data_IF_525804762935
#
_entry.id   IF_525804762935
#
_cell.length_a   1.000
_cell.length_b   1.000
_cell.length_c   1.000
_cell.angle_alpha   90.00
_cell.angle_beta   90.00
_cell.angle_gamma   90.00
#
_symmetry.space_group_name_H-M   'P 1'
#
loop_
_entity.id
_entity.type
_entity.pdbx_description
1 polymer ?
#
# COMPACT_ATOMS: atom_id res chain seq x y z
N UNK A 1 26.64 -37.46 21.30
CA UNK A 1 26.16 -35.86 22.10
C UNK A 1 27.43 -34.78 21.93
N UNK A 2 28.80 -34.51 22.13
CA UNK A 2 29.67 -33.51 21.72
C UNK A 2 29.09 -32.85 20.17
N UNK A 3 28.71 -33.68 18.94
CA UNK A 3 27.65 -33.38 17.92
C UNK A 3 26.56 -32.05 17.98
N UNK A 4 25.88 -32.86 18.75
CA UNK A 4 24.84 -32.06 18.84
C UNK A 4 24.97 -30.96 19.97
N UNK A 5 25.81 -30.52 20.46
CA UNK A 5 25.66 -29.55 21.21
C UNK A 5 27.15 -28.52 20.64
N UNK A 6 27.63 -28.81 19.98
CA UNK A 6 28.31 -27.56 19.19
C UNK A 6 27.35 -27.13 18.30
N UNK A 7 26.40 -27.72 17.61
CA UNK A 7 25.76 -27.57 16.26
C UNK A 7 24.65 -26.30 17.06
N UNK A 8 23.98 -26.70 18.12
CA UNK A 8 23.30 -25.61 19.38
C UNK A 8 24.07 -24.82 19.61
N UNK A 9 25.41 -24.68 20.06
CA UNK A 9 25.71 -23.66 20.43
C UNK A 9 26.12 -22.50 19.07
N UNK A 10 26.42 -23.36 18.02
CA UNK A 10 26.78 -22.19 16.70
C UNK A 10 25.54 -21.63 16.49
N UNK A 11 24.47 -22.30 16.29
CA UNK A 11 22.72 -21.92 16.23
C UNK A 11 22.70 -20.68 17.65
N UNK A 12 23.13 -20.90 18.29
CA UNK A 12 22.86 -19.46 19.36
C UNK A 12 23.92 -18.32 19.19
N UNK A 13 25.43 -18.84 18.97
CA UNK A 13 26.01 -17.38 18.42
C UNK A 13 25.45 -16.82 17.31
N UNK A 14 24.99 -17.70 16.56
CA UNK A 14 24.33 -17.10 15.12
C UNK A 14 23.53 -16.43 15.62
N UNK A 15 21.95 -16.73 15.81
CA UNK A 15 20.94 -15.71 16.47
C UNK A 15 21.36 -14.68 17.35
N UNK A 16 22.86 -14.20 18.46
CA UNK A 16 23.02 -13.55 19.32
C UNK A 16 23.80 -12.49 18.14
N UNK A 17 24.60 -13.23 17.25
CA UNK A 17 25.05 -11.84 16.66
C UNK A 17 24.23 -11.80 15.34
N UNK A 18 23.33 -11.92 14.82
CA UNK A 18 21.92 -11.70 14.20
C UNK A 18 20.87 -10.58 15.16
N UNK A 19 20.72 -10.95 16.27
CA UNK A 19 19.93 -10.15 17.27
C UNK A 19 21.01 -8.88 17.60
N UNK A 20 22.20 -8.82 17.80
CA UNK A 20 23.44 -7.71 18.10
C UNK A 20 23.31 -6.46 16.44
N UNK A 21 23.85 -7.23 15.39
CA UNK A 21 23.51 -6.77 13.96
C UNK A 21 22.13 -5.93 14.17
N UNK A 22 20.94 -6.46 14.42
CA UNK A 22 19.57 -5.36 13.87
C UNK A 22 19.45 -4.49 15.38
N UNK A 23 19.74 -5.37 16.28
CA UNK A 23 19.76 -4.18 17.48
C UNK A 23 20.66 -2.61 17.28
N UNK A 24 22.11 -3.08 16.53
CA UNK A 24 22.50 -1.98 16.09
C UNK A 24 22.16 -1.02 14.74
N UNK A 25 21.68 -1.59 13.86
CA UNK A 25 21.44 -1.43 12.92
C UNK A 25 19.74 -0.34 13.22
N UNK A 26 19.23 -0.67 13.23
CA UNK A 26 17.70 -0.08 14.21
C UNK A 26 18.26 1.38 15.23
N UNK A 27 19.12 0.82 16.00
CA UNK A 27 19.62 1.77 17.12
C UNK A 27 20.07 3.27 16.02
N UNK A 28 20.81 2.89 14.92
CA UNK A 28 20.92 3.96 14.36
C UNK A 28 20.38 4.62 13.21
N UNK A 29 19.50 3.89 13.10
CA UNK A 29 18.33 4.28 11.98
C UNK A 29 17.17 5.18 12.76
N UNK A 30 17.17 4.65 14.16
CA UNK A 30 16.18 5.94 15.00
C UNK A 30 17.18 7.44 15.35
N UNK A 31 18.30 6.90 15.69
CA UNK A 31 19.19 8.03 15.74
C UNK A 31 18.95 9.03 14.87
N UNK A 32 19.62 8.73 13.35
CA UNK A 32 19.61 9.32 12.12
C UNK A 32 18.02 10.12 11.82
N UNK A 33 16.84 9.48 12.08
CA UNK A 33 15.59 9.67 11.79
C UNK A 33 15.57 11.21 13.36
N UNK A 34 15.80 10.67 14.66
CA UNK A 34 15.59 11.50 15.87
C UNK A 34 16.41 12.78 15.49
N UNK A 35 17.24 12.86 14.77
CA UNK A 35 18.78 13.98 14.29
C UNK A 35 17.86 14.85 13.27
N UNK A 36 17.14 14.37 12.16
CA UNK A 36 15.71 14.94 11.50
C UNK A 36 14.72 15.63 12.06
N UNK A 37 14.33 15.21 13.09
CA UNK A 37 12.93 16.49 14.18
C UNK A 37 12.82 17.66 13.91
N UNK A 38 12.33 18.27 13.32
CA UNK A 38 12.03 19.73 12.79
C UNK A 38 11.40 19.78 14.27
N UNK A 39 12.23 20.70 15.33
CA UNK A 39 11.74 21.74 16.21
C UNK A 39 10.35 22.79 16.10
N UNK A 40 10.29 22.98 15.23
CA UNK A 40 9.65 24.22 14.22
C UNK A 40 7.61 23.75 14.71
N UNK A 41 8.11 22.62 14.04
CA UNK A 41 6.48 21.67 14.32
C UNK A 41 5.68 21.93 12.90
N UNK A 42 4.98 20.82 12.50
CA UNK A 42 4.30 20.47 11.14
C UNK A 42 3.29 21.57 10.61
N UNK A 43 3.27 21.62 9.50
CA UNK A 43 2.44 23.10 9.29
C UNK A 43 0.98 22.20 9.30
N UNK A 44 -0.66 22.86 8.76
CA UNK A 44 -1.87 22.52 9.02
C UNK A 44 -2.18 20.61 8.88
N UNK A 45 -2.61 20.11 9.67
CA UNK A 45 -2.33 18.70 9.61
C UNK A 45 -3.78 18.57 9.15
N UNK A 46 -4.31 17.66 8.20
CA UNK A 46 -5.76 16.98 8.28
C UNK A 46 -5.68 15.36 7.84
N UNK A 47 -6.65 14.99 8.16
CA UNK A 47 -6.64 13.54 7.47
C UNK A 47 -6.44 13.30 6.41
N UNK A 48 -5.43 12.34 5.81
CA UNK A 48 -5.03 12.22 4.61
C UNK A 48 -3.55 13.40 3.83
N UNK A 49 -3.89 14.51 4.62
CA UNK A 49 -2.62 15.11 4.20
C UNK A 49 -1.51 15.92 5.60
N UNK A 50 -0.36 15.72 5.53
CA UNK A 50 0.48 15.75 6.08
C UNK A 50 0.62 15.16 7.97
N UNK A 51 -0.43 14.36 7.92
CA UNK A 51 -0.85 14.01 8.82
C UNK A 51 0.49 12.90 8.59
N UNK A 52 1.43 12.50 10.12
CA UNK A 52 2.59 11.35 10.09
C UNK A 52 1.46 9.84 9.58
N UNK A 53 2.19 9.25 9.20
CA UNK A 53 1.25 7.75 8.87
C UNK A 53 2.52 6.25 8.12
N UNK A 54 1.73 5.26 8.24
CA UNK A 54 2.66 4.02 7.66
C UNK A 54 1.74 3.67 6.67
N UNK A 55 2.53 3.22 5.68
CA UNK A 55 2.18 2.69 4.49
C UNK A 55 2.70 0.87 4.75
N UNK A 56 2.03 0.35 4.41
CA UNK A 56 2.29 -1.40 4.34
C UNK A 56 2.29 -1.69 2.65
N UNK A 57 3.19 -2.26 2.18
CA UNK A 57 3.25 -2.36 1.17
C UNK A 57 4.49 -4.10 1.07
N UNK A 58 3.28 -4.87 0.06
CA UNK A 58 3.64 -6.59 0.03
C UNK A 58 4.31 -6.58 -1.74
N UNK A 59 5.31 -7.42 -1.70
CA UNK A 59 5.98 -7.01 -2.62
C UNK A 59 5.54 -9.13 -3.07
N UNK A 60 5.89 -9.44 -4.55
CA UNK A 60 5.26 -10.72 -4.75
C UNK A 60 4.21 -11.09 -5.37
N UNK A 61 3.19 -10.72 -5.93
CA UNK A 61 1.87 -10.93 -6.28
C UNK A 61 1.32 -12.49 -6.52
N UNK A 62 2.07 -13.60 -6.80
CA UNK A 62 1.77 -14.62 -6.53
C UNK A 62 1.27 -15.04 -5.32
N UNK A 63 1.97 -14.45 -4.09
CA UNK A 63 1.67 -14.62 -2.33
C UNK A 63 0.10 -14.28 -2.22
N UNK A 64 -0.68 -13.64 -3.73
CA UNK A 64 -2.01 -13.58 -3.23
C UNK A 64 -2.95 -13.92 -2.49
N UNK A 65 -2.70 -15.30 -2.26
CA UNK A 65 -3.53 -16.25 -2.13
C UNK A 65 -3.54 -16.24 -0.33
N UNK A 66 -2.08 -15.67 0.33
CA UNK A 66 -2.17 -16.06 1.87
C UNK A 66 -2.63 -14.36 1.62
N UNK A 67 -2.41 -13.28 1.40
CA UNK A 67 -2.92 -11.89 1.39
C UNK A 67 -4.27 -11.90 1.54
N UNK A 68 -4.54 -12.82 0.14
CA UNK A 68 -6.34 -12.49 0.85
C UNK A 68 -7.01 -13.57 2.28
N UNK A 69 -6.43 -14.10 1.99
CA UNK A 69 -6.80 -15.68 3.32
C UNK A 69 -6.14 -15.09 4.64
N UNK A 70 -4.99 -14.65 4.92
CA UNK A 70 -4.68 -13.75 6.11
C UNK A 70 -4.68 -12.11 6.67
N UNK A 71 -4.67 -11.64 5.35
CA UNK A 71 -4.45 -10.43 5.32
C UNK A 71 -6.33 -9.52 5.32
N UNK A 72 -6.97 -9.82 4.19
CA UNK A 72 -8.01 -8.72 3.59
C UNK A 72 -9.00 -8.75 4.40
N UNK A 73 -9.27 -9.72 5.58
CA UNK A 73 -10.63 -9.45 6.55
C UNK A 73 -9.98 -8.26 7.67
N UNK A 74 -8.35 -8.59 8.11
CA UNK A 74 -7.53 -8.23 9.19
C UNK A 74 -7.76 -6.41 8.45
N UNK A 75 -7.50 -6.57 7.44
CA UNK A 75 -7.33 -4.79 6.35
C UNK A 75 -8.48 -4.21 6.55
N UNK A 76 -9.54 -5.04 6.37
CA UNK A 76 -10.37 -4.47 6.15
C UNK A 76 -11.60 -3.68 7.37
N UNK A 77 -11.38 -5.03 8.14
CA UNK A 77 -11.75 -4.80 10.51
C UNK A 77 -11.08 -3.39 10.97
N UNK A 78 -9.59 -3.35 10.68
CA UNK A 78 -8.83 -1.85 10.98
C UNK A 78 -8.96 -0.66 10.04
N UNK A 79 -9.91 -0.87 8.89
CA UNK A 79 -9.70 0.49 7.78
C UNK A 79 -8.44 0.96 7.49
N UNK A 80 -7.89 0.17 7.39
CA UNK A 80 -6.60 0.05 6.48
C UNK A 80 -6.54 -0.50 5.63
N UNK A 81 -5.89 0.86 4.80
CA UNK A 81 -5.62 0.31 3.02
C UNK A 81 -4.04 0.43 2.85
N UNK A 82 -3.54 -0.76 1.90
CA UNK A 82 -2.82 -1.61 1.75
C UNK A 82 -1.86 -1.21 0.15
N UNK A 83 -0.79 -1.57 -0.19
CA UNK A 83 -0.49 -2.13 -1.19
C UNK A 83 0.14 -2.77 -1.62
N UNK A 84 -0.38 -3.78 -3.14
CA UNK A 84 0.08 -4.82 -3.40
C UNK A 84 0.97 -4.76 -4.16
N UNK A 85 2.46 -4.72 -4.72
CA UNK A 85 3.24 -5.11 -5.48
C UNK A 85 2.92 -6.24 -6.51
N UNK A 86 2.21 -5.94 -8.17
CA UNK A 86 2.62 -7.25 -8.75
C UNK A 86 3.17 -7.29 -9.75
N UNK A 87 3.64 -8.24 -9.51
CA UNK A 87 4.49 -8.78 -10.88
C UNK A 87 3.58 -9.89 -12.07
N UNK A 88 4.48 -10.13 -12.86
CA UNK A 88 3.56 -11.11 -13.93
C UNK A 88 3.59 -12.45 -13.71
N UNK A 89 4.99 -13.47 -13.23
CA UNK A 89 5.06 -14.69 -13.35
C UNK A 89 5.71 -14.76 -12.30
N UNK A 90 5.58 -16.00 -11.64
CA UNK A 90 5.82 -17.11 -10.00
C UNK A 90 7.57 -17.39 -10.43
N UNK A 91 8.11 -16.34 -10.49
CA UNK A 91 9.47 -16.60 -10.17
C UNK A 91 10.06 -18.38 -9.56
N UNK A 92 9.01 -18.81 -8.79
CA UNK A 92 9.59 -19.89 -7.98
C UNK A 92 8.93 -20.83 -8.67
N UNK A 93 7.54 -20.93 -9.73
CA UNK A 93 7.25 -22.12 -9.52
C UNK A 93 6.72 -22.12 -11.12
N UNK A 94 8.21 -22.57 -11.90
CA UNK A 94 8.17 -22.55 -13.11
C UNK A 94 8.13 -21.38 -14.07
N UNK A 95 8.02 -20.22 -13.41
CA UNK A 95 7.50 -18.85 -14.14
C UNK A 95 6.66 -18.88 -15.12
N UNK A 96 5.52 -19.98 -14.49
CA UNK A 96 3.98 -19.45 -14.66
C UNK A 96 3.47 -18.44 -14.67
N UNK A 97 2.35 -17.70 -15.44
CA UNK A 97 1.66 -16.42 -14.88
C UNK A 97 0.79 -16.79 -13.98
N UNK A 98 -0.24 -15.64 -13.24
CA UNK A 98 -1.20 -16.00 -12.65
C UNK A 98 -2.50 -16.76 -13.32
N UNK A 99 -2.52 -17.64 -12.72
CA UNK A 99 -4.51 -18.04 -12.92
C UNK A 99 -5.37 -17.15 -12.83
N UNK A 100 -6.26 -17.11 -13.28
CA UNK A 100 -7.21 -16.06 -13.39
C UNK A 100 -8.09 -16.12 -12.11
N UNK A 101 -7.93 -16.84 -11.30
CA UNK A 101 -8.07 -16.79 -9.47
C UNK A 101 -7.48 -16.41 -8.97
N UNK A 102 -6.19 -16.31 -9.32
CA UNK A 102 -5.02 -14.93 -8.72
C UNK A 102 -5.42 -13.93 -9.21
N UNK A 103 -5.72 -13.84 -10.20
CA UNK A 103 -6.42 -12.10 -10.74
C UNK A 103 -7.48 -12.05 -10.41
N UNK A 104 -8.42 -12.65 -10.08
CA UNK A 104 -9.59 -12.27 -9.59
C UNK A 104 -9.42 -11.55 -7.66
N UNK A 105 -8.60 -12.78 -7.17
CA UNK A 105 -8.22 -12.04 -6.12
C UNK A 105 -7.65 -10.66 -5.88
N UNK A 106 -6.37 -10.59 -6.79
CA UNK A 106 -5.67 -9.13 -7.02
C UNK A 106 -7.12 -8.19 -7.01
N UNK A 107 -7.94 -8.53 -7.45
CA UNK A 107 -8.78 -7.09 -8.09
C UNK A 107 -9.89 -7.13 -6.76
N UNK A 108 -10.03 -8.31 -6.14
CA UNK A 108 -10.97 -8.34 -5.18
C UNK A 108 -9.97 -7.07 -3.99
N UNK A 109 -8.94 -7.57 -4.03
CA UNK A 109 -7.89 -6.52 -3.32
C UNK A 109 -8.31 -5.14 -3.38
N UNK A 110 -8.16 -4.79 -4.93
CA UNK A 110 -7.98 -3.58 -5.21
C UNK A 110 -9.79 -2.90 -4.92
N UNK A 111 -10.81 -4.16 -5.44
CA UNK A 111 -12.11 -3.68 -4.56
C UNK A 111 -12.42 -3.27 -3.66
N UNK A 112 -11.34 -3.97 -2.08
CA UNK A 112 -11.88 -3.31 -1.19
C UNK A 112 -10.93 -2.01 -0.68
N UNK A 113 -10.11 -1.36 -2.04
CA UNK A 113 -9.50 0.25 -1.69
C UNK A 113 -8.20 0.28 -1.51
N UNK A 114 -7.31 -1.28 -2.21
CA UNK A 114 -6.02 -1.34 -1.92
C UNK A 114 -5.66 -0.62 -2.91
N UNK A 115 -4.52 -0.41 -3.17
CA UNK A 115 -3.37 0.07 -4.04
C UNK A 115 -2.93 -1.54 -4.97
N UNK A 116 -2.90 -1.21 -5.82
CA UNK A 116 -2.16 -2.66 -6.48
C UNK A 116 -1.19 -1.86 -7.77
N UNK A 117 0.29 -2.00 -7.07
CA UNK A 117 1.55 -1.17 -8.02
C UNK A 117 2.09 -2.07 -8.74
N UNK A 118 3.38 -1.45 -9.57
CA UNK A 118 4.20 -2.00 -10.40
C UNK A 118 5.33 -2.69 -9.89
N UNK A 119 5.45 -3.85 -9.95
CA UNK A 119 6.84 -4.87 -9.06
C UNK A 119 7.19 -5.27 -10.63
N UNK A 120 7.84 -4.96 -11.86
CA UNK A 120 8.20 -5.46 -12.74
C UNK A 120 7.77 -6.94 -13.17
N UNK A 121 7.81 -7.05 -14.71
CA UNK A 121 7.71 -7.94 -15.50
C UNK A 121 7.56 -9.68 -14.88
N UNK A 122 8.70 -9.14 -15.10
CA UNK A 122 9.65 -11.05 -14.56
C UNK A 122 10.84 -10.79 -13.33
N UNK A 123 10.40 -9.88 -12.84
CA UNK A 123 10.93 -9.72 -11.50
C UNK A 123 12.23 -9.17 -11.68
N UNK A 124 12.88 -8.63 -12.45
CA UNK A 124 14.18 -8.61 -12.91
C UNK A 124 14.99 -7.46 -11.90
N UNK A 125 16.62 -7.45 -11.93
CA UNK A 125 16.68 -6.42 -10.84
C UNK A 125 17.09 -5.16 -12.30
N UNK A 126 16.71 -3.97 -11.61
CA UNK A 126 16.85 -3.03 -12.68
C UNK A 126 18.08 -2.13 -13.03
N UNK A 127 19.00 -2.82 -11.96
CA UNK A 127 20.71 -2.42 -11.72
C UNK A 127 21.43 -3.08 -12.84
N UNK A 128 21.27 -4.98 -12.44
CA UNK A 128 21.70 -5.80 -13.22
C UNK A 128 21.57 -5.86 -14.73
N UNK A 129 20.22 -5.59 -14.98
CA UNK A 129 19.73 -5.78 -16.29
C UNK A 129 19.91 -4.48 -16.93
N UNK A 130 19.55 -3.39 -16.64
CA UNK A 130 19.97 -2.25 -17.26
C UNK A 130 21.50 -2.04 -17.48
N UNK A 131 22.52 -2.41 -17.03
CA UNK A 131 24.05 -2.70 -17.13
C UNK A 131 24.17 -3.56 -18.24
N UNK A 132 23.69 -4.81 -18.51
CA UNK A 132 24.43 -5.70 -19.21
C UNK A 132 23.18 -5.35 -20.64
N UNK A 133 21.85 -4.97 -20.23
CA UNK A 133 21.50 -4.52 -21.21
C UNK A 133 20.55 -3.43 -21.91
N UNK A 134 21.29 -1.86 -20.99
CA UNK A 134 20.83 -0.94 -21.14
C UNK A 134 19.13 -0.73 -20.65
N UNK A 135 19.04 0.46 -20.10
CA UNK A 135 18.09 0.91 -19.43
C UNK A 135 17.03 1.01 -20.55
N UNK A 136 16.40 1.24 -21.37
CA UNK A 136 15.35 1.10 -22.24
C UNK A 136 15.05 -0.14 -22.46
N UNK A 137 16.14 -1.34 -22.87
CA UNK A 137 15.66 -2.50 -23.05
C UNK A 137 14.67 -2.75 -21.54
N UNK A 138 15.77 -2.52 -20.66
CA UNK A 138 14.76 -3.06 -19.00
C UNK A 138 13.56 -1.92 -18.99
N UNK A 139 12.96 -1.42 -19.23
CA UNK A 139 12.07 -0.48 -19.45
C UNK A 139 11.27 -1.12 -19.94
N UNK A 140 11.20 -1.38 -21.34
CA UNK A 140 10.50 -1.99 -22.51
C UNK A 140 10.60 -3.27 -21.93
N UNK A 141 11.04 -4.09 -21.70
CA UNK A 141 10.87 -6.09 -20.96
C UNK A 141 10.35 -5.60 -19.41
N UNK A 142 10.29 -4.95 -18.24
CA UNK A 142 10.27 -4.90 -17.16
C UNK A 142 9.01 -3.94 -17.13
N UNK A 143 8.68 -2.83 -17.28
CA UNK A 143 7.82 -1.70 -16.72
C UNK A 143 6.78 -1.63 -17.79
N UNK A 144 7.03 -1.25 -19.33
CA UNK A 144 5.93 -1.48 -20.02
C UNK A 144 5.14 -3.05 -20.49
N UNK A 145 5.86 -4.08 -20.92
CA UNK A 145 5.43 -5.06 -20.74
C UNK A 145 4.44 -5.54 -19.40
N UNK A 146 4.61 -5.25 -18.44
CA UNK A 146 3.52 -5.18 -17.31
C UNK A 146 2.21 -4.50 -17.45
N UNK A 147 2.76 -3.24 -17.56
CA UNK A 147 1.51 -2.60 -17.94
C UNK A 147 0.72 -3.23 -19.06
N UNK A 148 1.14 -3.77 -20.25
CA UNK A 148 0.61 -4.15 -21.19
C UNK A 148 -0.43 -5.91 -20.71
N UNK A 149 0.73 -5.96 -19.76
CA UNK A 149 0.03 -7.55 -19.28
C UNK A 149 -1.38 -6.99 -18.25
N UNK A 150 -1.11 -6.14 -17.64
CA UNK A 150 -2.32 -6.01 -16.50
C UNK A 150 -3.26 -5.54 -17.28
N UNK A 151 -3.27 -4.18 -18.29
CA UNK A 151 -4.26 -3.71 -19.56
C UNK A 151 -4.90 -5.23 -19.57
N UNK A 152 -4.54 -6.07 -19.82
CA UNK A 152 -5.13 -7.45 -20.60
C UNK A 152 -5.58 -7.94 -20.09
N UNK A 153 -5.71 -7.74 -18.36
CA UNK A 153 -6.58 -8.65 -17.66
C UNK A 153 -7.33 -8.41 -16.78
N UNK A 154 -8.61 -8.75 -16.30
CA UNK A 154 -10.13 -8.34 -15.80
C UNK A 154 -10.32 -9.58 -15.24
N UNK A 155 -11.20 -9.39 -14.13
CA UNK A 155 -12.01 -9.79 -12.77
C UNK A 155 -12.98 -10.48 -13.69
N UNK A 156 -12.89 -11.66 -13.55
CA UNK A 156 -13.80 -12.90 -14.24
C UNK A 156 -15.54 -12.79 -14.38
N UNK A 157 -16.09 -12.43 -13.53
CA UNK A 157 -17.48 -11.66 -13.21
C UNK A 157 -17.22 -10.48 -13.23
N UNK A 158 -16.99 -9.59 -12.47
CA UNK A 158 -17.05 -8.18 -12.74
C UNK A 158 -16.62 -7.20 -14.05
N UNK A 159 -15.64 -7.40 -14.23
CA UNK A 159 -15.01 -7.30 -15.66
C UNK A 159 -14.29 -5.84 -15.48
N UNK A 160 -14.15 -5.62 -13.89
CA UNK A 160 -13.27 -4.81 -13.53
C UNK A 160 -11.52 -5.21 -14.20
N UNK A 161 -10.88 -3.57 -14.29
CA UNK A 161 -9.77 -4.04 -14.99
C UNK A 161 -8.90 -3.67 -13.21
N UNK A 162 -7.52 -4.09 -13.66
CA UNK A 162 -6.64 -3.20 -13.00
C UNK A 162 -6.43 -1.58 -12.89
N UNK A 163 -6.49 -0.91 -11.68
CA UNK A 163 -6.06 0.41 -11.95
C UNK A 163 -4.77 0.48 -12.24
N UNK A 164 -4.37 1.94 -13.25
CA UNK A 164 -3.30 1.89 -13.69
C UNK A 164 -2.42 2.24 -12.32
N UNK A 165 -1.35 1.56 -12.10
CA UNK A 165 -0.12 1.93 -11.03
C UNK A 165 0.38 3.17 -10.85
N UNK A 166 0.28 3.41 -9.57
CA UNK A 166 1.28 5.52 -9.17
C UNK A 166 2.18 4.55 -9.02
N UNK A 167 2.83 3.73 -8.15
CA UNK A 167 3.95 3.17 -7.67
C UNK A 167 4.57 2.28 -8.29
N UNK A 168 5.98 2.44 -8.62
CA UNK A 168 6.27 1.63 -8.59
C UNK A 168 7.65 0.74 -7.37
N UNK A 169 7.59 -0.41 -7.56
CA UNK A 169 8.40 -1.28 -6.50
C UNK A 169 9.81 -1.95 -7.35
N UNK A 170 10.43 -1.47 -6.72
CA UNK A 170 12.03 -2.50 -7.05
C UNK A 170 12.14 -3.64 -7.11
N UNK A 171 11.84 -4.78 -7.72
CA UNK A 171 12.49 -5.90 -7.29
C UNK A 171 14.07 -5.98 -6.75
N UNK A 172 13.77 -7.00 -5.62
CA UNK A 172 15.23 -6.76 -4.94
C UNK A 172 15.23 -5.75 -3.58
N UNK A 173 14.47 -4.43 -4.00
CA UNK A 173 14.58 -3.34 -3.36
C UNK A 173 15.74 -2.23 -4.12
N UNK A 174 16.51 -2.85 -5.29
CA UNK A 174 17.68 -2.91 -6.09
C UNK A 174 17.40 -1.61 -6.34
N UNK A 175 18.32 -0.59 -6.51
CA UNK A 175 17.87 0.73 -7.84
C UNK A 175 18.84 1.61 -8.10
N UNK A 176 19.19 2.88 -8.63
CA UNK A 176 20.31 3.83 -8.77
C UNK A 176 19.42 4.97 -9.41
N UNK A 177 20.07 6.06 -9.36
CA UNK A 177 19.89 7.71 -9.45
C UNK A 177 19.02 7.40 -11.20
N UNK A 178 19.85 6.68 -11.72
CA UNK A 178 19.47 7.08 -13.50
C UNK A 178 18.03 5.81 -13.57
N UNK A 179 17.46 4.86 -13.20
CA UNK A 179 16.69 3.97 -12.95
C UNK A 179 15.51 5.05 -12.39
N UNK A 180 15.37 5.42 -11.60
CA UNK A 180 14.36 6.35 -10.79
C UNK A 180 14.36 7.46 -11.67
N UNK A 181 15.31 8.34 -12.18
CA UNK A 181 14.90 9.08 -13.47
C UNK A 181 14.60 8.80 -14.66
N UNK A 182 14.54 7.61 -15.28
CA UNK A 182 13.84 7.33 -16.43
C UNK A 182 12.11 6.74 -16.13
N UNK A 183 11.85 6.31 -14.65
CA UNK A 183 10.98 5.73 -14.25
C UNK A 183 10.03 7.39 -13.79
N UNK A 184 10.61 8.20 -13.19
CA UNK A 184 9.90 9.54 -12.65
C UNK A 184 9.99 10.93 -13.38
N UNK A 185 9.40 11.35 -13.92
CA UNK A 185 7.74 11.51 -13.92
C UNK A 185 7.04 10.70 -15.31
N UNK A 186 8.06 9.92 -15.84
CA UNK A 186 7.19 9.15 -17.02
C UNK A 186 6.29 8.29 -16.61
N UNK A 187 6.19 7.58 -16.08
CA UNK A 187 5.58 6.13 -15.45
C UNK A 187 5.03 6.10 -14.43
N UNK A 188 5.83 6.68 -13.48
CA UNK A 188 5.35 6.81 -12.35
C UNK A 188 5.51 7.52 -10.83
N UNK A 189 4.67 8.05 -10.45
CA UNK A 189 4.60 9.14 -9.74
C UNK A 189 5.74 9.43 -8.11
N UNK A 190 5.72 7.57 -7.53
CA UNK A 190 6.57 6.86 -6.88
C UNK A 190 7.07 6.09 -6.74
N UNK A 191 8.54 5.86 -6.42
CA UNK A 191 9.15 4.33 -6.52
C UNK A 191 9.60 4.09 -5.45
N UNK A 192 9.78 2.56 -4.86
CA UNK A 192 9.56 2.09 -3.94
C UNK A 192 11.20 1.11 -3.98
N UNK A 193 11.92 1.14 -2.93
CA UNK A 193 13.31 0.46 -2.64
C UNK A 193 13.91 0.46 -1.28
N UNK A 194 15.63 -0.12 -1.72
CA UNK A 194 15.68 -0.10 -0.28
C UNK A 194 16.21 0.88 0.30
N UNK A 195 16.30 0.65 1.42
CA UNK A 195 16.82 2.12 2.69
C UNK A 195 18.26 2.43 2.13
N UNK A 196 18.34 3.96 2.00
CA UNK A 196 19.22 4.31 1.51
C UNK A 196 19.19 5.38 2.37
N UNK A 197 20.05 5.91 3.62
CA UNK A 197 20.00 7.16 5.30
C UNK A 197 18.81 7.02 5.89
N UNK A 198 18.63 8.17 5.79
CA UNK A 198 16.74 7.87 6.76
C UNK A 198 15.81 6.90 5.64
N UNK A 199 14.66 6.50 6.69
CA UNK A 199 13.63 5.99 5.78
C UNK A 199 12.65 6.63 5.92
N UNK A 200 12.23 7.59 6.19
CA UNK A 200 11.26 8.54 6.38
C UNK A 200 10.46 9.28 5.08
N UNK A 201 9.46 9.08 4.19
CA UNK A 201 9.13 9.53 2.87
C UNK A 201 7.98 10.66 3.54
N UNK A 202 8.32 11.99 3.11
CA UNK A 202 7.56 13.26 3.21
C UNK A 202 5.80 12.97 2.46
N UNK A 203 4.68 13.74 2.95
CA UNK A 203 3.82 13.57 2.00
C UNK A 203 3.73 14.47 0.87
N UNK A 204 2.98 13.96 -0.13
CA UNK A 204 2.83 14.85 -1.40
C UNK A 204 4.39 14.78 -2.16
N UNK A 205 5.19 13.49 -1.77
CA UNK A 205 6.15 13.07 -2.33
C UNK A 205 6.22 12.63 -3.88
N UNK A 206 7.46 12.66 -4.44
CA UNK A 206 8.01 12.55 -6.04
C UNK A 206 8.90 11.58 -6.21
N UNK A 207 9.45 10.83 -6.50
CA UNK A 207 10.84 9.65 -6.78
C UNK A 207 10.97 9.02 -5.49
N UNK A 208 11.67 8.73 -4.92
CA UNK A 208 12.02 7.53 -4.32
C UNK A 208 11.59 7.34 -2.86
N UNK A 209 10.70 6.66 -2.50
CA UNK A 209 10.17 5.85 -1.09
C UNK A 209 10.96 5.05 -0.41
N UNK A 210 12.13 5.23 0.84
CA UNK A 210 12.78 4.20 1.24
C UNK A 210 11.61 3.11 2.16
N UNK A 211 11.75 2.24 1.71
CA UNK A 211 11.14 1.37 2.83
C UNK A 211 11.77 0.37 3.64
N UNK A 212 11.00 0.09 5.21
CA UNK A 212 12.28 -0.86 5.55
C UNK A 212 11.17 -2.50 5.71
N UNK A 213 11.74 -3.27 5.13
CA UNK A 213 11.40 -4.97 5.68
C UNK A 213 11.27 -5.37 6.94
N UNK A 214 10.01 -5.58 6.97
CA UNK A 214 9.58 -6.23 8.75
C UNK A 214 9.27 -7.64 8.63
N UNK A 215 9.67 -8.74 7.05
CA UNK A 215 9.37 -10.05 7.67
C UNK A 215 10.17 -10.77 8.80
N UNK A 216 10.08 -11.92 8.82
CA UNK A 216 10.45 -12.33 10.09
C UNK A 216 12.00 -12.83 10.29
N UNK A 217 12.95 -12.60 8.68
CA UNK A 217 13.79 -12.41 8.50
C UNK A 217 14.63 -11.23 9.40
N UNK A 218 14.11 -10.32 9.55
CA UNK A 218 14.65 -8.78 9.77
C UNK A 218 13.94 -8.15 10.84
N UNK A 219 12.45 -8.45 11.49
CA UNK A 219 12.05 -8.13 12.50
C UNK A 219 12.91 -9.01 14.09
N UNK A 220 13.38 -7.92 14.50
CA UNK A 220 14.22 -8.54 15.86
C UNK A 220 13.35 -8.61 16.91
N UNK A 221 12.45 -7.28 16.77
CA UNK A 221 11.52 -6.81 18.18
C UNK A 221 10.44 -5.97 17.69
N UNK A 222 9.22 -6.37 18.08
CA UNK A 222 7.86 -4.93 18.01
C UNK A 222 8.38 -4.04 18.60
N UNK A 223 9.57 -4.22 20.02
CA UNK A 223 9.49 -2.72 20.31
C UNK A 223 10.50 -1.41 19.50
N UNK A 224 11.40 -2.37 18.71
CA UNK A 224 11.87 -1.25 17.65
C UNK A 224 11.26 -0.95 16.82
N UNK A 225 9.66 -1.56 16.33
CA UNK A 225 9.28 -0.93 15.24
C UNK A 225 8.04 0.21 15.94
N UNK A 226 8.07 0.38 17.49
CA UNK A 226 7.17 1.04 18.21
C UNK A 226 8.16 2.29 17.86
N UNK A 227 9.41 1.95 18.19
CA UNK A 227 10.40 3.35 18.44
C UNK A 227 10.19 4.39 17.14
N UNK A 228 10.70 3.35 15.59
CA UNK A 228 10.47 3.95 14.40
C UNK A 228 9.37 4.76 13.83
N UNK A 229 8.18 4.18 14.40
CA UNK A 229 7.16 4.66 14.66
C UNK A 229 7.23 6.36 15.58
N UNK A 230 7.66 6.00 16.47
CA UNK A 230 7.02 7.53 17.10
C UNK A 230 8.04 8.64 16.79
N UNK A 231 9.84 7.73 16.02
CA UNK A 231 10.57 9.25 16.00
C UNK A 231 10.01 9.18 14.40
N UNK A 232 9.18 8.94 13.78
CA UNK A 232 8.87 8.83 11.95
C UNK A 232 7.56 9.91 12.52
N UNK A 233 6.76 9.35 13.73
CA UNK A 233 5.91 10.83 13.83
C UNK A 233 6.09 12.06 14.22
N UNK A 234 7.13 12.38 14.89
CA UNK A 234 7.90 13.27 15.95
C UNK A 234 8.66 13.87 14.58
N UNK A 235 9.08 13.45 13.40
CA UNK A 235 9.20 13.75 12.38
C UNK A 235 8.83 15.02 11.12
N UNK A 236 7.60 14.54 11.17
CA UNK A 236 6.14 14.76 10.06
C UNK A 236 6.00 14.24 8.83
N UNK A 237 7.11 12.93 9.07
CA UNK A 237 7.57 11.88 7.51
C UNK A 237 6.51 11.02 7.81
N UNK A 238 6.30 9.77 7.16
CA UNK A 238 6.02 8.53 6.85
C UNK A 238 6.54 7.50 7.04
N UNK A 239 6.40 6.05 7.05
CA UNK A 239 6.85 5.01 7.35
C UNK A 239 6.54 4.30 6.09
N UNK A 240 7.33 3.33 5.29
CA UNK A 240 6.96 2.31 4.33
C UNK A 240 7.10 0.97 5.23
N UNK A 241 6.24 0.17 5.22
CA UNK A 241 6.92 -1.18 5.87
C UNK A 241 6.89 -2.29 4.71
N UNK A 242 8.05 -2.68 4.39
CA UNK A 242 7.52 -3.68 3.09
C UNK A 242 7.76 -5.21 3.53
N UNK A 243 6.89 -6.06 3.07
CA UNK A 243 6.55 -7.01 3.35
C UNK A 243 6.51 -8.22 2.20
N UNK A 244 6.14 -9.65 2.33
CA UNK A 244 6.23 -10.55 1.18
C UNK A 244 4.51 -11.28 1.43
N UNK A 245 5.26 -11.92 2.47
CA UNK A 245 3.90 -13.28 3.38
C UNK A 245 3.41 -12.87 4.25
N UNK A 246 1.83 -12.58 3.95
CA UNK A 246 0.58 -13.03 5.36
C UNK A 246 0.76 -14.07 5.82
N UNK A 247 1.67 -14.39 6.81
CA UNK A 247 1.16 -15.78 7.02
C UNK A 247 1.25 -16.61 8.81
N UNK A 248 0.36 -17.41 9.44
CA UNK A 248 0.35 -17.69 10.84
C UNK A 248 1.43 -17.96 11.19
N UNK A 249 2.01 -18.68 12.15
CA UNK A 249 3.70 -19.10 12.97
C UNK A 249 3.20 -20.31 12.63
N UNK A 250 2.52 -20.97 12.74
CA UNK A 250 2.12 -22.48 12.54
C UNK A 250 2.20 -22.53 10.68
N UNK A 251 1.75 -21.99 10.30
CA UNK A 251 2.09 -22.53 8.94
C UNK A 251 3.29 -23.12 8.56
N UNK A 252 3.70 -24.19 7.82
CA UNK A 252 5.05 -24.35 7.47
C UNK A 252 4.89 -24.18 5.91
N UNK A 253 6.24 -23.90 5.60
CA UNK A 253 6.59 -22.98 4.30
C UNK A 253 6.34 -24.60 3.10
N UNK A 254 6.99 -25.37 3.45
CA UNK A 254 6.57 -26.88 2.87
C UNK A 254 5.21 -27.08 2.47
N UNK A 255 4.23 -26.30 3.04
CA UNK A 255 2.96 -26.72 1.87
C UNK A 255 2.87 -26.33 1.03
N UNK A 256 3.61 -25.04 0.58
CA UNK A 256 3.25 -24.56 -0.57
C UNK A 256 3.55 -24.88 -1.89
N UNK A 257 5.05 -26.05 -1.22
CA UNK A 257 4.67 -26.85 -2.61
C UNK A 257 6.11 -25.94 -3.32
N UNK A 258 6.07 -24.94 -3.26
CA UNK A 258 7.14 -23.87 -4.47
C UNK A 258 8.38 -24.53 -4.17
N UNK A 259 9.40 -25.37 -4.29
CA UNK A 259 10.05 -25.77 -4.39
C UNK A 259 11.66 -25.48 -3.86
N UNK A 260 11.15 -24.44 -3.22
CA UNK A 260 12.33 -23.59 -2.94
C UNK A 260 12.84 -24.55 -1.07
N UNK A 261 14.14 -23.09 -0.65
CA UNK A 261 14.67 -23.60 0.61
C UNK A 261 13.70 -23.55 1.66
N UNK A 262 13.19 -24.00 2.25
CA UNK A 262 12.24 -23.66 2.94
C UNK A 262 12.75 -22.57 4.30
N UNK A 263 13.91 -22.71 4.53
CA UNK A 263 14.60 -21.66 5.67
C UNK A 263 14.89 -20.73 5.40
N UNK A 264 15.37 -20.74 3.94
CA UNK A 264 15.50 -19.04 3.93
C UNK A 264 14.20 -18.29 3.20
N UNK A 265 13.65 -19.56 2.56
CA UNK A 265 12.43 -18.37 2.16
C UNK A 265 11.07 -18.65 2.75
N UNK A 266 10.64 -19.32 3.82
CA UNK A 266 10.01 -19.25 5.12
C UNK A 266 10.19 -17.79 5.73
N UNK A 267 11.40 -17.57 5.44
CA UNK A 267 11.78 -15.98 6.55
C UNK A 267 10.87 -14.58 5.86
N UNK A 268 10.57 -14.51 4.68
CA UNK A 268 9.95 -13.94 3.84
C UNK A 268 8.45 -14.14 4.15
N UNK A 269 8.06 -13.96 5.34
CA UNK A 269 6.65 -13.75 5.92
C UNK A 269 6.39 -12.91 7.17
N UNK A 270 5.23 -12.04 7.51
CA UNK A 270 5.11 -11.51 8.95
C UNK A 270 4.18 -12.41 9.00
N UNK A 271 3.67 -12.15 10.59
CA UNK A 271 2.30 -13.21 11.33
C UNK A 271 1.02 -11.58 11.18
N UNK A 272 -0.20 -12.39 10.81
CA UNK A 272 -1.22 -11.47 11.36
C UNK A 272 -0.78 -10.96 12.76
N UNK A 273 -0.42 -11.55 13.66
CA UNK A 273 -0.29 -10.85 14.93
C UNK A 273 0.30 -9.63 14.99
N UNK A 274 1.54 -10.11 14.39
CA UNK A 274 2.46 -8.73 14.34
C UNK A 274 2.07 -7.67 13.57
N UNK A 275 1.33 -7.53 12.40
CA UNK A 275 0.32 -6.94 11.80
C UNK A 275 -0.52 -6.15 12.52
N UNK A 276 -0.81 -6.69 13.13
CA UNK A 276 -2.62 -6.18 14.40
C UNK A 276 -1.86 -5.57 15.23
N UNK A 277 -0.56 -6.14 15.82
CA UNK A 277 0.01 -5.00 16.53
C UNK A 277 0.78 -3.83 16.15
N UNK A 278 1.04 -3.78 15.01
CA UNK A 278 1.89 -2.47 14.33
C UNK A 278 0.07 -1.64 14.12
N UNK A 279 -0.58 -2.14 13.74
CA UNK A 279 -2.04 -1.45 13.39
C UNK A 279 -2.33 -0.60 14.87
N UNK A 280 -2.67 -1.71 15.76
CA UNK A 280 -2.97 -0.74 17.20
C UNK A 280 -2.31 -0.01 17.78
N UNK A 281 -0.80 0.07 17.43
CA UNK A 281 0.21 0.82 17.82
C UNK A 281 0.09 2.23 17.25
N UNK A 282 -0.06 1.82 15.82
CA UNK A 282 -0.45 3.12 14.97
C UNK A 282 -1.44 4.15 15.41
N UNK A 283 -2.62 3.55 15.67
CA UNK A 283 -4.16 4.17 15.92
C UNK A 283 -3.93 4.90 17.72
N UNK A 284 -2.82 4.03 18.28
CA UNK A 284 -2.63 4.74 20.15
C UNK A 284 -1.83 5.77 19.39
N UNK A 285 -1.08 6.08 18.45
CA UNK A 285 -0.19 7.06 18.38
C UNK A 285 -0.94 7.98 17.49
N UNK A 286 -2.63 7.88 17.00
CA UNK A 286 -2.89 8.76 16.29
C UNK A 286 -2.09 8.90 14.78
N UNK A 287 -1.41 8.11 14.37
CA UNK A 287 -1.08 8.05 12.69
C UNK A 287 -1.93 7.01 11.71
N UNK A 288 -1.56 8.13 10.51
CA UNK A 288 -2.72 7.66 9.47
C UNK A 288 -2.74 6.51 8.89
N UNK A 289 -2.73 5.67 8.01
CA UNK A 289 -3.04 4.23 7.38
C UNK A 289 -2.64 5.25 5.82
N UNK A 290 -1.96 4.53 5.23
CA UNK A 290 -1.93 4.94 3.60
C UNK A 290 -1.45 4.25 2.84
N UNK A 291 -1.98 4.03 1.69
CA UNK A 291 -1.41 3.21 0.40
C UNK A 291 -0.11 4.29 -0.06
N UNK A 292 1.12 3.68 -1.07
CA UNK A 292 2.03 4.15 -1.76
C UNK A 292 1.88 5.57 -2.43
N UNK A 293 0.80 5.29 -3.71
CA UNK A 293 0.04 6.15 -4.23
C UNK A 293 -0.57 7.48 -3.21
N UNK A 294 -1.18 7.22 -1.87
CA UNK A 294 -1.57 8.48 -1.13
C UNK A 294 -0.18 8.99 -0.58
N UNK A 295 0.42 8.66 -0.22
CA UNK A 295 2.04 9.30 0.21
C UNK A 295 2.19 10.31 -0.82
N UNK A 296 2.36 9.70 -1.91
CA UNK A 296 2.60 10.56 -2.89
C UNK A 296 1.62 11.51 -3.28
N UNK A 297 0.73 11.95 -2.54
CA UNK A 297 -0.88 12.64 -2.75
C UNK A 297 -1.35 12.48 -3.93
N UNK A 298 -1.47 11.29 -4.36
CA UNK A 298 -2.39 10.66 -5.10
C UNK A 298 -4.03 10.33 -4.71
N UNK A 299 -4.76 10.25 -5.59
CA UNK A 299 -6.14 10.14 -5.38
C UNK A 299 -6.74 8.55 -6.18
N UNK A 300 -7.38 7.71 -5.49
CA UNK A 300 -7.66 6.39 -6.10
C UNK A 300 -8.75 6.11 -6.10
N UNK A 301 -9.70 6.08 -7.11
CA UNK A 301 -10.77 5.96 -7.34
C UNK A 301 -11.22 4.55 -7.76
N UNK A 302 -12.06 3.43 -7.20
CA UNK A 302 -12.33 2.19 -7.82
C UNK A 302 -13.31 2.19 -8.65
N UNK A 303 -14.60 2.96 -8.04
CA UNK A 303 -15.38 3.26 -9.09
C UNK A 303 -15.50 4.34 -10.62
N UNK A 304 -15.10 4.08 -12.13
CA UNK A 304 -14.49 4.82 -13.08
C UNK A 304 -15.85 5.76 -13.10
N UNK A 305 -17.26 5.57 -12.54
CA UNK A 305 -17.83 6.86 -12.97
C UNK A 305 -17.94 7.89 -12.08
N UNK A 306 -17.18 7.42 -10.67
CA UNK A 306 -16.75 8.34 -9.36
C UNK A 306 -15.83 9.12 -9.74
N UNK A 307 -14.73 8.64 -10.50
CA UNK A 307 -13.08 8.80 -11.06
C UNK A 307 -13.75 9.94 -12.04
N UNK A 308 -14.07 9.36 -12.54
CA UNK A 308 -14.40 10.38 -14.24
C UNK A 308 -15.88 11.88 -13.74
N UNK A 309 -16.32 11.55 -12.54
CA UNK A 309 -17.01 13.20 -12.30
C UNK A 309 -16.06 13.87 -11.85
N UNK A 310 -15.45 13.39 -10.92
CA UNK A 310 -14.17 13.86 -9.53
C UNK A 310 -13.29 14.63 -11.19
N UNK A 311 -13.12 13.99 -12.11
CA UNK A 311 -11.95 14.86 -13.45
C UNK A 311 -12.43 15.60 -13.72
N UNK A 312 -14.10 15.77 -14.19
CA UNK A 312 -14.71 16.93 -15.04
C UNK A 312 -15.22 17.68 -13.75
N UNK A 313 -15.11 17.46 -12.55
CA UNK A 313 -15.54 18.84 -11.55
C UNK A 313 -13.84 19.36 -11.55
N UNK A 314 -12.93 19.18 -11.45
CA UNK A 314 -11.91 19.73 -11.11
C UNK A 314 -11.10 20.04 -12.44
N UNK A 315 -11.90 20.37 -13.83
CA UNK A 315 -11.15 20.59 -14.64
C UNK A 315 -10.19 19.79 -15.40
N UNK A 316 -9.69 18.07 -15.07
CA UNK A 316 -8.61 17.70 -15.26
C UNK A 316 -8.82 16.13 -15.48
N UNK A 317 -10.14 16.15 -17.11
CA UNK A 317 -10.25 14.81 -17.66
C UNK A 317 -8.74 14.04 -18.11
N UNK A 318 -7.78 14.72 -18.86
CA UNK A 318 -6.74 13.71 -19.06
C UNK A 318 -5.54 14.00 -18.35
N UNK A 319 -5.45 14.38 -16.92
CA UNK A 319 -4.79 14.03 -15.94
C UNK A 319 -3.85 12.91 -15.49
N UNK A 320 -2.67 12.56 -15.89
CA UNK A 320 -2.47 11.10 -15.34
C UNK A 320 -2.70 11.17 -13.60
N UNK A 321 -2.84 11.75 -12.81
CA UNK A 321 -3.12 12.01 -11.15
C UNK A 321 -3.94 13.02 -11.06
N UNK A 322 -4.87 12.62 -9.51
CA UNK A 322 -5.86 13.32 -9.30
C UNK A 322 -4.95 13.63 -7.73
N UNK A 323 -4.68 15.02 -7.72
CA UNK A 323 -4.11 15.19 -6.23
C UNK A 323 -5.49 15.52 -4.79
N UNK A 324 -4.70 14.50 -3.61
CA UNK A 324 -5.77 14.40 -2.64
C UNK A 324 -5.90 15.92 -2.23
N UNK A 325 -4.59 16.71 -2.24
CA UNK A 325 -4.52 18.50 -1.90
C UNK A 325 -6.10 19.11 -2.56
N UNK A 326 -5.92 18.80 -3.77
CA UNK A 326 -6.76 19.45 -4.62
C UNK A 326 -8.03 19.21 -4.20
N UNK A 327 -8.65 17.69 -3.98
CA UNK A 327 -9.93 17.05 -3.45
C UNK A 327 -10.27 17.58 -2.11
N UNK A 328 -8.94 18.03 -1.02
CA UNK A 328 -9.49 18.73 0.40
C UNK A 328 -9.97 20.06 0.47
N UNK A 329 -9.63 20.55 -0.89
CA UNK A 329 -10.49 21.76 -0.99
C UNK A 329 -12.35 21.85 -1.58
N UNK A 330 -12.68 21.01 -1.57
CA UNK A 330 -14.01 20.93 -2.37
C UNK A 330 -14.64 21.06 -1.37
N UNK A 331 -15.49 21.89 -1.47
CA UNK A 331 -16.51 22.09 -0.70
C UNK A 331 -18.08 21.54 -0.83
N UNK A 332 -18.62 21.33 -2.41
CA UNK A 332 -19.76 20.69 -2.62
C UNK A 332 -19.43 19.77 -3.99
N UNK A 333 -20.53 18.58 -3.89
CA UNK A 333 -20.02 17.79 -5.45
C UNK A 333 -21.35 16.99 -5.42
N UNK A 334 -21.99 17.14 -6.29
CA UNK A 334 -23.12 16.30 -7.18
C UNK A 334 -22.27 15.55 -8.22
N UNK A 335 -22.94 14.13 -7.76
CA UNK A 335 -22.93 13.08 -8.14
C UNK A 335 -24.13 12.34 -8.19
N UNK A 336 -25.11 13.36 -8.53
CA UNK A 336 -26.29 12.71 -8.61
C UNK A 336 -26.89 11.54 -9.99
N UNK A 337 -27.39 10.79 -10.07
CA UNK A 337 -27.24 10.06 -11.67
C UNK A 337 -25.97 9.89 -12.05
N UNK A 338 -25.14 9.30 -11.58
CA UNK A 338 -23.70 8.99 -11.95
C UNK A 338 -23.78 7.65 -12.51
N UNK A 339 -24.67 6.33 -12.14
CA UNK A 339 -24.27 5.14 -11.91
C UNK A 339 -22.66 4.63 -10.97
N UNK A 340 -23.18 4.98 -10.00
CA UNK A 340 -21.95 5.03 -8.78
C UNK A 340 -22.58 4.10 -7.49
N UNK A 341 -21.77 2.97 -7.45
CA UNK A 341 -21.69 1.85 -6.72
C UNK A 341 -20.80 1.83 -5.59
N UNK A 342 -19.78 2.19 -5.69
CA UNK A 342 -18.49 2.22 -4.63
C UNK A 342 -18.04 3.66 -4.87
N UNK A 343 -17.78 3.90 -3.05
CA UNK A 343 -17.79 5.28 -3.06
C UNK A 343 -16.02 5.57 -2.48
N UNK A 344 -15.40 4.50 -2.51
CA UNK A 344 -14.12 4.27 -2.16
C UNK A 344 -13.30 5.66 -3.03
N UNK A 345 -12.72 6.85 -2.21
CA UNK A 345 -12.20 7.66 -2.41
C UNK A 345 -12.74 9.08 -1.86
N UNK A 346 -14.24 9.19 -1.95
CA UNK A 346 -14.80 10.11 -1.13
C UNK A 346 -13.98 10.49 0.19
N UNK A 347 -13.20 9.71 0.76
CA UNK A 347 -12.34 10.11 1.70
C UNK A 347 -11.83 11.27 2.09
N UNK A 348 -10.84 11.65 0.50
CA UNK A 348 -10.48 12.79 0.01
C UNK A 348 -11.02 13.99 0.44
N UNK A 349 -11.97 14.55 0.28
CA UNK A 349 -13.09 15.29 0.04
C UNK A 349 -12.91 16.10 1.88
N UNK A 350 -11.98 16.18 2.61
CA UNK A 350 -12.36 16.50 4.20
C UNK A 350 -12.73 17.90 4.59
N UNK A 351 -13.07 18.72 3.40
CA UNK A 351 -14.11 19.98 3.78
C UNK A 351 -14.98 19.91 2.62
N UNK A 352 -15.53 18.66 2.50
CA UNK A 352 -16.98 18.32 1.98
C UNK A 352 -18.50 19.21 2.66
N UNK A 353 -18.68 20.12 2.11
CA UNK A 353 -20.11 20.38 3.39
C UNK A 353 -21.33 19.82 2.61
N UNK A 354 -21.49 19.72 1.45
CA UNK A 354 -22.24 18.73 0.76
C UNK A 354 -22.46 18.26 0.03
N UNK A 355 -23.14 17.16 -0.22
CA UNK A 355 -22.59 15.75 -1.32
C UNK A 355 -24.19 15.18 -1.70
N UNK A 356 -24.53 15.68 -3.05
CA UNK A 356 -25.56 15.07 -3.54
C UNK A 356 -25.05 13.25 -4.50
N UNK A 357 -25.97 12.51 -3.63
CA UNK A 357 -25.65 10.89 -4.32
C UNK A 357 -26.76 10.22 -4.54
N UNK A 358 -27.82 11.01 -5.03
CA UNK A 358 -28.90 10.51 -5.29
C UNK A 358 -29.44 9.93 -6.89
N UNK A 359 -29.98 8.77 -6.81
CA UNK A 359 -30.18 8.23 -8.24
C UNK A 359 -28.80 7.57 -8.40
N UNK A 360 -28.32 6.53 -7.65
CA UNK A 360 -27.46 6.13 -7.74
C UNK A 360 -27.04 4.38 -7.25
N UNK A 361 -26.01 3.14 -7.03
CA UNK A 361 -26.11 1.99 -7.18
C UNK A 361 -25.66 2.05 -5.91
N UNK A 362 -25.81 2.83 -5.33
CA UNK A 362 -24.63 2.58 -3.66
C UNK A 362 -25.32 1.84 -2.39
N UNK A 363 -25.32 0.92 -1.82
CA UNK A 363 -25.68 0.30 -0.65
C UNK A 363 -24.81 0.20 0.49
N UNK A 364 -23.18 0.42 0.42
CA UNK A 364 -22.31 0.86 1.12
C UNK A 364 -22.09 2.33 1.72
N UNK A 365 -22.57 3.28 2.58
CA UNK A 365 -22.45 4.49 3.20
C UNK A 365 -20.98 4.66 4.26
N UNK A 366 -20.22 3.46 4.49
CA UNK A 366 -19.36 3.75 5.75
C UNK A 366 -18.80 4.71 5.56
N UNK A 367 -18.36 4.75 4.35
CA UNK A 367 -16.99 5.92 4.18
C UNK A 367 -17.32 7.13 4.63
N UNK A 368 -19.25 7.35 4.04
CA UNK A 368 -19.52 9.30 4.98
C UNK A 368 -18.76 9.71 6.41
N UNK A 369 -18.23 8.45 6.92
CA UNK A 369 -18.20 8.98 8.45
C UNK A 369 -16.37 9.36 8.31
N UNK A 370 -15.66 9.29 7.14
CA UNK A 370 -14.85 10.21 6.70
C UNK A 370 -14.58 11.34 6.57
N UNK A 371 -15.70 12.12 6.31
CA UNK A 371 -15.99 13.56 5.73
C UNK A 371 -16.32 14.15 6.93
N UNK A 372 -15.68 14.54 7.32
CA UNK A 372 -15.38 15.20 9.00
C UNK A 372 -16.58 17.09 9.14
N UNK A 373 -16.30 17.60 7.54
CA UNK A 373 -17.12 18.51 7.70
C UNK A 373 -18.37 18.62 6.79
N UNK A 374 -18.77 17.69 6.73
CA UNK A 374 -20.32 16.99 5.85
C UNK A 374 -21.79 17.37 6.41
N UNK A 375 -22.43 18.56 6.32
CA UNK A 375 -23.61 18.78 6.69
C UNK A 375 -25.16 18.43 6.23
N UNK A 376 -24.77 17.80 4.96
CA UNK A 376 -25.95 18.04 3.99
C UNK A 376 -25.70 16.62 3.06
N UNK A 377 -26.06 15.47 3.04
CA UNK A 377 -26.26 14.56 1.88
C UNK A 377 -27.78 14.19 1.30
N UNK A 378 -27.66 14.06 0.48
CA UNK A 378 -28.76 13.67 -0.38
C UNK A 378 -28.72 11.84 -0.84
N UNK A 379 -29.21 10.96 -0.41
CA UNK A 379 -28.96 9.40 -0.81
C UNK A 379 -30.14 8.91 -1.33
N UNK A 380 -31.25 9.79 -2.18
CA UNK A 380 -32.33 9.15 -2.59
C UNK A 380 -32.08 8.89 -3.60
N UNK A 381 -32.84 7.38 -4.15
CA UNK A 381 -32.76 6.35 -4.97
C UNK A 381 -31.82 5.62 -5.50
N UNK A 382 -31.40 5.10 -3.94
CA UNK A 382 -30.04 4.16 -4.29
C UNK A 382 -30.61 2.87 -3.76
N UNK A 383 -29.79 1.45 -3.63
CA UNK A 383 -30.43 0.04 -3.04
C UNK A 383 -30.21 0.51 -1.84
N UNK A 384 -30.59 0.64 -0.91
CA UNK A 384 -30.38 0.90 0.58
C UNK A 384 -31.31 -0.17 0.92
N UNK A 385 -30.25 -1.11 1.56
CA UNK A 385 -30.93 -2.48 2.80
C UNK A 385 -31.34 -1.44 3.37
N UNK A 386 -32.44 -1.86 4.13
CA UNK A 386 -33.00 -1.31 5.17
C UNK A 386 -32.35 -1.54 6.62
N UNK A 387 -31.33 -1.45 6.77
CA UNK A 387 -30.56 -1.25 8.11
C UNK A 387 -29.66 0.04 7.50
N UNK A 388 -30.12 1.21 7.56
CA UNK A 388 -28.95 2.73 7.65
C UNK A 388 -28.29 2.32 8.82
N UNK A 389 -27.07 2.16 8.41
CA UNK A 389 -25.94 2.30 9.69
C UNK A 389 -25.73 3.03 9.98
N UNK A 390 -25.43 3.03 11.38
CA UNK A 390 -25.14 4.52 12.16
C UNK A 390 -24.00 5.69 11.56
N UNK A 391 -24.18 6.12 10.58
CA UNK A 391 -23.29 7.49 10.75
C UNK A 391 -23.74 8.72 10.30
N UNK A 392 -25.06 8.40 9.55
CA UNK A 392 -25.83 9.94 9.54
C UNK A 392 -26.61 10.26 10.68
N UNK A 393 -26.27 10.14 11.95
CA UNK A 393 -26.68 10.80 13.15
C UNK A 393 -25.67 12.03 13.17
N UNK A 394 -26.88 12.85 12.81
CA UNK A 394 -26.27 14.87 13.06
C UNK A 394 -26.11 15.75 11.11
N UNK A 395 -26.44 14.45 10.11
CA UNK A 395 -26.46 15.01 9.05
C UNK A 395 -27.72 14.94 8.40
N UNK A 396 -27.76 16.72 7.95
CA UNK A 396 -29.08 16.61 7.31
C UNK A 396 -29.66 15.87 6.03
N UNK A 397 -29.77 14.62 6.32
CA UNK A 397 -29.95 13.76 5.39
C UNK A 397 -31.52 13.61 4.49
N UNK A 398 -31.54 14.24 3.07
CA UNK A 398 -32.59 13.77 1.97
C UNK A 398 -32.92 12.70 1.57
N UNK A 399 -34.16 12.15 1.13
CA UNK A 399 -34.19 10.76 0.72
C UNK A 399 -34.90 10.48 -0.45
#
# INVERSE_FOLDING_TARGET
MKSALTRSLGQVKDRFNRYRYWEWYYGNLIRGMEKAIDKRGFGHMSPYINKPGIAFSFDDSYRVGQWVEYGKEMFGYYDVKVTFNVNAFHHFEGEREHTQKEIDMLLELQSCGHELAHHGFKHQSAVSYANENGSSAWIKDEIISLFDWMENQAHSKTKEKFKKPVTFAFPFAEYNEENISELVPDYFKIVRGQLVGNNLTPFSHTGLAPSLCIDSKFVPNVKYIKRIMKAAKQTGCNLIFMCHSILPKEAEWDDFGWGEDPIGSGEWRITPDTIQTIINEAKRMDMEFYTTAELANVATFIDRNLGSCVRNHIANPYGSWISISELSAIKELDLSGKDISNLDGIQYFTKLEMLNLNNNNISDFRLIERLPNLKKIDIGNNPISSKIAPPLAGLKVLF
#
